data_IF_575226024306
#
_entry.id   IF_575226024306
#
_cell.length_a   1.000
_cell.length_b   1.000
_cell.length_c   1.000
_cell.angle_alpha   90.00
_cell.angle_beta   90.00
_cell.angle_gamma   90.00
#
_symmetry.space_group_name_H-M   'P 1'
#
loop_
_entity.id
_entity.type
_entity.pdbx_description
1 polymer ?
#
# COMPACT_ATOMS: atom_id res chain seq x y z
N UNK A 1 -3.84 24.58 -3.86
CA UNK A 1 -2.45 24.29 -4.37
C UNK A 1 -2.25 23.40 -3.03
N UNK A 2 -1.31 22.33 -3.11
CA UNK A 2 -1.10 21.90 -1.33
C UNK A 2 0.28 22.64 -0.62
N UNK A 3 -0.06 22.31 0.62
CA UNK A 3 0.84 23.04 1.29
C UNK A 3 2.07 22.36 1.25
N UNK A 4 3.55 23.63 1.09
CA UNK A 4 4.62 22.59 0.52
C UNK A 4 5.16 23.01 1.76
N UNK A 5 6.20 22.17 2.74
CA UNK A 5 7.04 22.06 3.91
C UNK A 5 8.41 22.09 2.87
N UNK A 6 9.48 22.48 4.31
CA UNK A 6 10.60 22.78 3.71
C UNK A 6 11.40 21.67 3.93
N UNK A 7 12.35 21.01 3.12
CA UNK A 7 12.89 20.21 3.31
C UNK A 7 14.02 19.49 4.51
N UNK A 8 14.64 20.67 5.17
CA UNK A 8 14.92 20.62 6.20
C UNK A 8 14.06 20.05 7.47
N UNK A 9 12.81 20.22 7.38
CA UNK A 9 11.96 19.87 8.56
C UNK A 9 11.54 18.70 7.99
N UNK A 10 11.20 18.65 6.64
CA UNK A 10 10.58 17.20 6.12
C UNK A 10 11.45 15.89 6.46
N UNK A 11 12.85 16.08 6.26
CA UNK A 11 13.65 14.85 5.92
C UNK A 11 14.60 14.71 7.30
N UNK A 12 14.61 16.16 7.61
CA UNK A 12 15.79 15.88 8.86
C UNK A 12 15.18 15.73 10.50
N UNK A 13 13.69 16.12 10.57
CA UNK A 13 12.68 16.64 11.69
C UNK A 13 11.89 15.09 11.78
N UNK A 14 12.61 14.14 12.75
CA UNK A 14 12.17 12.87 13.04
C UNK A 14 10.91 13.19 14.73
N UNK A 15 9.49 12.90 14.56
CA UNK A 15 8.61 13.43 15.48
C UNK A 15 8.01 11.89 16.00
N UNK A 16 8.23 11.63 16.91
CA UNK A 16 7.57 10.63 17.71
C UNK A 16 6.11 10.95 18.52
N UNK A 17 5.06 10.73 17.48
CA UNK A 17 3.85 11.19 18.18
C UNK A 17 3.32 9.42 18.92
N UNK A 18 3.98 8.53 18.47
CA UNK A 18 2.98 7.59 19.22
C UNK A 18 3.66 6.75 20.15
N UNK A 19 3.86 7.70 21.04
CA UNK A 19 3.80 6.95 22.48
C UNK A 19 5.73 6.50 22.93
N UNK A 20 6.24 6.30 21.87
CA UNK A 20 7.38 5.60 21.72
C UNK A 20 8.28 6.90 22.33
N UNK A 21 9.33 5.69 23.62
CA UNK A 21 10.16 6.73 24.39
C UNK A 21 11.64 6.75 23.24
N UNK A 22 11.61 5.79 22.72
CA UNK A 22 13.11 6.09 21.39
C UNK A 22 12.54 6.06 20.24
N UNK A 23 12.92 7.20 19.79
CA UNK A 23 13.28 7.92 18.71
C UNK A 23 13.21 6.74 17.24
N UNK A 24 14.16 6.89 17.53
CA UNK A 24 14.92 5.44 16.37
C UNK A 24 14.15 4.18 16.39
N UNK A 25 13.58 3.76 17.38
CA UNK A 25 12.41 2.48 17.48
C UNK A 25 12.00 3.17 16.84
N UNK A 26 10.88 4.22 17.03
CA UNK A 26 9.55 4.50 16.35
C UNK A 26 10.04 4.88 15.41
N UNK A 27 10.73 4.87 14.29
CA UNK A 27 11.45 5.92 13.09
C UNK A 27 11.17 4.34 12.10
N UNK A 28 11.80 2.99 13.08
CA UNK A 28 11.79 1.80 12.60
C UNK A 28 10.15 0.92 12.47
N UNK A 29 8.81 1.43 12.88
CA UNK A 29 7.67 1.00 12.85
C UNK A 29 7.12 1.26 11.37
N UNK A 30 7.56 2.39 10.80
CA UNK A 30 7.04 2.70 9.44
C UNK A 30 7.31 1.53 8.61
N UNK A 31 8.45 0.85 8.70
CA UNK A 31 9.34 -0.35 7.77
C UNK A 31 7.67 -1.62 7.60
N UNK A 32 7.39 -2.06 8.89
CA UNK A 32 5.86 -2.33 8.75
C UNK A 32 4.73 -2.45 7.82
N UNK A 33 4.21 -1.42 7.70
CA UNK A 33 3.45 -1.03 6.43
C UNK A 33 3.50 -1.33 5.35
N UNK A 34 4.95 -0.92 5.45
CA UNK A 34 5.59 -1.37 3.72
C UNK A 34 5.92 -3.28 3.70
N UNK A 35 6.29 -3.78 4.44
CA UNK A 35 6.15 -5.39 4.22
C UNK A 35 4.81 -5.92 4.15
N UNK A 36 3.77 -5.20 4.94
CA UNK A 36 2.53 -5.81 4.71
C UNK A 36 2.17 -5.56 2.99
N UNK A 37 2.37 -4.61 2.40
CA UNK A 37 2.18 -3.85 0.73
C UNK A 37 3.25 -4.80 0.24
N UNK A 38 3.81 -5.99 -0.06
CA UNK A 38 4.58 -6.95 -0.61
C UNK A 38 3.81 -8.11 -0.63
N UNK A 39 2.75 -8.33 0.17
CA UNK A 39 1.67 -9.87 0.11
C UNK A 39 1.12 -9.43 -1.11
N UNK A 40 0.88 -10.74 -1.42
CA UNK A 40 -0.06 -11.30 -3.17
C UNK A 40 1.19 -10.67 -4.02
N UNK A 41 2.25 -11.03 -4.00
CA UNK A 41 3.30 -11.13 -5.09
C UNK A 41 2.89 -12.17 -5.72
N UNK A 42 2.54 -13.46 -5.06
CA UNK A 42 3.02 -14.62 -5.41
C UNK A 42 1.29 -15.44 -5.72
N UNK A 43 0.51 -14.68 -5.95
CA UNK A 43 -0.47 -14.66 -6.46
C UNK A 43 -0.94 -15.46 -7.98
N UNK A 44 0.59 -14.53 -8.83
CA UNK A 44 0.83 -14.63 -10.33
C UNK A 44 1.42 -15.95 -10.74
N UNK A 45 1.99 -17.02 -9.33
CA UNK A 45 2.70 -17.85 -9.54
C UNK A 45 1.49 -19.28 -9.37
N UNK A 46 0.62 -19.01 -8.43
CA UNK A 46 -0.41 -19.79 -8.49
C UNK A 46 -1.40 -20.13 -9.94
N UNK A 47 -1.29 -18.78 -10.78
CA UNK A 47 -2.22 -18.80 -11.86
C UNK A 47 -1.09 -18.86 -13.09
N UNK A 48 0.15 -19.97 -12.46
CA UNK A 48 0.99 -20.31 -13.82
C UNK A 48 0.27 -21.00 -14.98
N UNK A 49 -0.52 -21.84 -14.67
CA UNK A 49 -1.30 -22.74 -15.23
C UNK A 49 -1.67 -21.64 -16.85
N UNK A 50 -1.80 -20.53 -16.69
CA UNK A 50 -2.94 -19.83 -17.50
C UNK A 50 -1.84 -18.91 -18.46
N UNK A 51 -0.38 -19.08 -18.09
CA UNK A 51 0.38 -17.99 -18.68
C UNK A 51 1.37 -18.64 -19.44
N UNK A 52 1.23 -18.07 -20.61
CA UNK A 52 2.05 -18.75 -21.88
C UNK A 52 3.68 -18.65 -21.43
N UNK A 53 4.43 -20.17 -21.45
CA UNK A 53 6.05 -19.85 -21.12
C UNK A 53 5.63 -19.81 -19.62
N UNK A 54 4.94 -19.99 -18.65
CA UNK A 54 5.45 -19.64 -17.35
C UNK A 54 7.05 -19.46 -16.91
N UNK A 55 7.35 -20.86 -16.98
CA UNK A 55 9.15 -20.68 -16.61
C UNK A 55 10.22 -19.18 -16.57
N UNK A 56 9.51 -18.40 -17.38
CA UNK A 56 10.29 -16.94 -17.58
C UNK A 56 9.54 -16.36 -17.95
N UNK A 57 8.27 -16.34 -18.21
CA UNK A 57 7.35 -14.73 -17.82
C UNK A 57 7.27 -14.68 -16.50
N UNK A 58 6.91 -15.60 -15.56
CA UNK A 58 6.54 -15.32 -14.52
C UNK A 58 7.74 -14.43 -13.46
N UNK A 59 8.63 -15.38 -13.60
CA UNK A 59 9.94 -14.05 -12.96
C UNK A 59 10.20 -13.10 -13.55
N UNK A 60 10.25 -12.87 -14.64
CA UNK A 60 10.49 -11.44 -15.40
C UNK A 60 9.48 -10.30 -15.06
N UNK A 61 7.45 -11.02 -15.13
CA UNK A 61 6.60 -10.01 -14.51
C UNK A 61 6.64 -9.65 -12.75
N UNK A 62 7.29 -10.82 -12.13
CA UNK A 62 7.32 -10.46 -11.06
C UNK A 62 8.53 -9.14 -10.50
N UNK A 63 9.33 -9.17 -11.25
CA UNK A 63 10.68 -8.35 -10.66
C UNK A 63 10.18 -6.93 -11.51
N UNK A 64 9.80 -7.18 -12.88
CA UNK A 64 8.83 -5.74 -13.36
C UNK A 64 7.99 -5.33 -12.34
N UNK A 65 7.11 -5.56 -11.90
CA UNK A 65 5.94 -5.31 -10.85
C UNK A 65 6.67 -4.75 -9.57
N UNK A 66 7.38 -5.65 -8.78
CA UNK A 66 8.53 -4.75 -7.58
C UNK A 66 8.55 -3.63 -8.48
N UNK A 67 9.60 -3.94 -9.06
CA UNK A 67 10.90 -1.85 -9.61
C UNK A 67 9.69 -1.04 -9.73
N UNK A 68 8.47 -1.57 -10.44
CA UNK A 68 7.24 -0.68 -11.02
C UNK A 68 6.40 -0.49 -9.45
N UNK A 69 6.70 -0.47 -8.40
CA UNK A 69 5.73 -0.37 -7.29
C UNK A 69 6.55 0.50 -6.72
N UNK A 70 7.92 0.06 -6.43
CA UNK A 70 9.31 0.84 -5.63
C UNK A 70 9.30 1.99 -5.93
N UNK A 71 9.14 1.79 -7.09
CA UNK A 71 9.26 3.55 -8.55
C UNK A 71 8.32 4.26 -7.77
N UNK A 72 7.33 4.04 -7.94
CA UNK A 72 6.15 4.59 -7.93
C UNK A 72 5.97 5.14 -6.12
N UNK A 73 6.01 4.06 -5.22
CA UNK A 73 5.82 4.13 -4.19
C UNK A 73 6.70 5.68 -3.61
N UNK A 74 8.00 5.30 -4.19
CA UNK A 74 9.25 6.32 -3.73
C UNK A 74 8.44 7.72 -3.95
N UNK A 75 8.30 8.09 -5.07
CA UNK A 75 7.52 9.59 -5.79
C UNK A 75 6.50 10.08 -4.97
N UNK A 76 5.44 8.90 -4.88
CA UNK A 76 4.18 9.57 -3.81
C UNK A 76 4.56 9.17 -2.24
N UNK A 77 5.64 8.78 -1.98
CA UNK A 77 6.16 9.18 -0.45
C UNK A 77 6.67 10.21 -0.75
N UNK A 78 7.50 11.12 -1.20
CA UNK A 78 8.14 12.28 -1.30
C UNK A 78 6.87 13.00 -1.20
N UNK A 79 6.38 13.02 -2.48
CA UNK A 79 5.38 14.00 -2.80
C UNK A 79 4.34 14.14 -1.48
N UNK A 80 3.64 13.19 -0.69
CA UNK A 80 3.08 12.99 0.24
C UNK A 80 3.85 13.76 1.89
N UNK A 81 4.87 13.67 1.94
CA UNK A 81 5.91 14.18 3.32
C UNK A 81 5.90 15.52 2.92
N UNK A 82 5.98 16.00 1.67
CA UNK A 82 6.66 17.29 1.14
C UNK A 82 4.95 18.01 1.53
N UNK A 83 3.67 17.89 0.93
CA UNK A 83 2.29 17.96 0.69
C UNK A 83 1.54 17.99 2.21
N UNK A 84 2.21 17.43 2.93
CA UNK A 84 1.26 16.91 3.70
C UNK A 84 0.68 17.80 5.10
N UNK A 85 1.81 19.14 5.11
CA UNK A 85 1.49 20.57 6.02
C UNK A 85 1.91 20.27 7.41
N UNK A 86 0.66 21.28 8.06
CA UNK A 86 0.55 20.42 10.09
C UNK A 86 0.24 19.48 10.39
N UNK A 87 1.28 18.53 11.20
CA UNK A 87 1.20 17.42 11.28
C UNK A 87 0.05 16.74 12.40
N UNK A 88 0.11 17.90 13.17
CA UNK A 88 -1.01 17.83 13.93
C UNK A 88 -2.41 18.24 13.89
N UNK A 89 -2.91 18.78 13.10
CA UNK A 89 -4.01 19.41 12.18
C UNK A 89 -4.34 18.04 11.48
N UNK A 90 -3.82 17.21 10.78
CA UNK A 90 -3.81 15.86 10.00
C UNK A 90 -3.89 14.81 11.22
N UNK A 91 -3.22 14.79 11.98
CA UNK A 91 -3.40 13.49 12.79
C UNK A 91 -4.85 13.86 14.23
N UNK A 92 -4.72 15.17 14.34
CA UNK A 92 -6.40 15.17 14.82
C UNK A 92 -7.59 15.67 13.87
N UNK A 93 -7.68 15.17 12.52
CA UNK A 93 -8.78 15.53 11.77
C UNK A 93 -9.46 14.67 11.86
N UNK A 94 -11.23 15.68 11.75
CA UNK A 94 -12.03 14.81 11.84
C UNK A 94 -12.61 13.70 11.51
N UNK A 95 -11.50 13.75 10.02
CA UNK A 95 -11.89 12.36 8.93
C UNK A 95 -11.61 11.23 9.45
N UNK A 96 -10.76 11.00 10.56
CA UNK A 96 -9.79 10.23 11.11
C UNK A 96 -9.29 9.14 10.29
N UNK A 97 -8.64 9.35 9.07
CA UNK A 97 -7.77 9.15 8.00
C UNK A 97 -6.96 10.49 7.71
N UNK A 98 -5.16 10.18 7.95
CA UNK A 98 -4.61 11.23 7.30
C UNK A 98 -4.74 11.72 6.08
N UNK A 99 -4.51 10.55 5.55
CA UNK A 99 -4.58 10.65 3.29
C UNK A 99 -5.87 11.61 2.75
N UNK A 100 -6.84 10.75 3.68
CA UNK A 100 -8.22 11.66 3.11
C UNK A 100 -7.98 13.41 3.26
N UNK A 101 -7.64 13.88 4.81
CA UNK A 101 -7.32 14.76 5.11
C UNK A 101 -5.62 15.44 4.18
N UNK A 102 -5.66 15.09 3.61
CA UNK A 102 -4.08 16.09 2.71
C UNK A 102 -4.50 15.92 1.32
N UNK A 103 -5.53 14.88 1.04
CA UNK A 103 -6.40 15.47 -0.79
C UNK A 103 -7.42 16.28 -0.51
N UNK A 104 -7.78 16.42 0.60
CA UNK A 104 -8.74 17.72 0.73
C UNK A 104 -8.15 19.43 0.82
N UNK A 105 -6.77 18.92 1.47
CA UNK A 105 -6.12 20.19 1.21
C UNK A 105 -5.29 20.35 0.24
N UNK A 106 -5.14 19.54 -0.34
CA UNK A 106 -4.62 19.42 -2.54
C UNK A 106 -5.74 20.04 -2.83
N UNK A 107 -6.64 19.62 -2.89
CA UNK A 107 -7.86 19.71 -3.68
C UNK A 107 -8.66 21.05 -3.61
N UNK A 108 -9.11 21.33 -2.07
CA UNK A 108 -9.89 22.71 -1.48
C UNK A 108 -11.07 21.92 -2.22
N UNK A 109 -11.68 20.81 -2.30
CA UNK A 109 -12.83 20.50 -2.81
C UNK A 109 -13.73 18.83 -2.18
N UNK A 110 -14.61 19.26 -1.94
CA UNK A 110 -14.83 17.98 -1.17
C UNK A 110 -15.50 17.12 -1.81
N UNK A 111 -16.14 17.35 -3.21
CA UNK A 111 -16.23 16.61 -4.38
C UNK A 111 -15.25 15.44 -4.75
N UNK A 112 -13.87 16.43 -5.33
CA UNK A 112 -12.50 16.22 -5.68
C UNK A 112 -11.49 15.55 -4.86
N UNK A 113 -11.79 15.20 -3.42
CA UNK A 113 -11.58 14.54 -2.57
C UNK A 113 -12.19 13.24 -2.87
N UNK A 114 -13.03 13.21 -2.79
CA UNK A 114 -14.25 11.89 -3.11
C UNK A 114 -14.47 11.04 -3.60
N UNK A 115 -14.18 11.46 -5.21
CA UNK A 115 -14.00 10.96 -6.47
C UNK A 115 -12.00 10.39 -6.25
N UNK A 116 -11.03 11.16 -5.85
CA UNK A 116 -9.69 10.67 -5.69
C UNK A 116 -9.98 9.50 -4.70
N UNK A 117 -10.62 9.39 -3.15
CA UNK A 117 -10.74 8.33 -2.51
C UNK A 117 -11.78 7.25 -3.13
N UNK A 118 -12.70 7.59 -4.08
CA UNK A 118 -13.70 6.35 -5.01
C UNK A 118 -12.18 5.55 -5.61
N UNK A 119 -11.28 5.90 -6.48
CA UNK A 119 -10.48 5.44 -7.36
C UNK A 119 -9.47 4.52 -6.72
N UNK A 120 -9.10 5.05 -5.11
CA UNK A 120 -8.48 4.30 -4.34
C UNK A 120 -8.81 3.01 -3.99
N UNK A 121 -10.35 3.33 -3.76
CA UNK A 121 -11.60 2.27 -3.29
C UNK A 121 -11.48 1.33 -4.16
N UNK A 122 -11.38 1.39 -5.48
CA UNK A 122 -12.04 0.58 -6.57
C UNK A 122 -10.53 -0.15 -6.89
N UNK A 123 -9.49 0.78 -6.48
CA UNK A 123 -8.31 -0.09 -7.04
C UNK A 123 -8.35 -1.18 -6.03
N UNK A 124 -8.32 -0.77 -4.65
CA UNK A 124 -8.04 -1.84 -3.52
C UNK A 124 -9.72 -3.26 -3.96
N UNK A 125 -10.40 -2.76 -4.11
CA UNK A 125 -11.79 -3.72 -4.67
C UNK A 125 -10.88 -5.00 -5.51
N UNK A 126 -10.38 -4.47 -6.48
CA UNK A 126 -9.73 -5.18 -7.60
C UNK A 126 -8.55 -6.27 -7.39
N UNK A 127 -8.17 -5.42 -6.49
CA UNK A 127 -6.59 -6.33 -5.60
C UNK A 127 -7.34 -7.49 -4.62
N UNK A 128 -8.34 -6.90 -3.76
CA UNK A 128 -9.08 -7.99 -3.01
C UNK A 128 -9.59 -8.96 -3.89
N UNK A 129 -10.12 -8.87 -5.16
CA UNK A 129 -11.06 -9.86 -6.07
C UNK A 129 -9.79 -10.70 -6.22
N UNK A 130 -8.29 -10.15 -6.68
CA UNK A 130 -7.65 -11.37 -7.77
C UNK A 130 -7.17 -12.56 -6.14
N UNK A 131 -6.79 -11.58 -5.09
CA UNK A 131 -6.21 -12.42 -3.51
C UNK A 131 -7.57 -13.32 -3.49
N UNK A 132 -8.49 -13.62 -3.91
CA UNK A 132 -9.79 -14.04 -3.20
C UNK A 132 -9.73 -14.85 -3.88
N UNK A 133 -9.83 -14.72 -5.76
CA UNK A 133 -9.85 -15.85 -6.73
C UNK A 133 -8.59 -17.06 -6.74
N UNK A 134 -7.21 -16.37 -6.21
CA UNK A 134 -6.31 -17.02 -6.00
C UNK A 134 -6.39 -18.26 -4.67
N UNK A 135 -6.62 -17.79 -3.49
CA UNK A 135 -6.93 -18.82 -2.41
C UNK A 135 -7.72 -19.75 -2.71
N UNK A 136 -8.77 -18.88 -3.28
CA UNK A 136 -9.99 -20.50 -3.70
C UNK A 136 -9.72 -21.31 -4.59
N UNK A 137 -9.07 -21.03 -5.51
CA UNK A 137 -8.14 -22.13 -6.65
C UNK A 137 -7.42 -22.94 -5.71
N UNK A 138 -6.68 -22.63 -4.83
CA UNK A 138 -6.06 -23.26 -3.82
C UNK A 138 -5.98 -23.98 -2.86
N UNK A 139 -7.38 -23.39 -2.10
CA UNK A 139 -8.28 -24.07 -1.48
C UNK A 139 -9.48 -25.69 -2.21
N UNK A 140 -9.23 -25.09 -3.18
CA UNK A 140 -10.53 -26.33 -4.10
C UNK A 140 -9.22 -27.41 -4.76
N UNK A 141 -8.35 -27.50 -4.76
CA UNK A 141 -6.89 -27.89 -5.20
C UNK A 141 -6.64 -28.77 -4.01
N UNK A 142 -6.58 -28.11 -2.77
CA UNK A 142 -6.08 -29.35 -1.48
C UNK A 142 -7.44 -29.93 -0.93
N UNK A 143 -8.62 -29.25 -1.33
CA UNK A 143 -10.00 -30.12 -1.12
C UNK A 143 -9.73 -31.46 -1.88
N UNK A 144 -9.57 -31.41 -3.26
CA UNK A 144 -9.49 -32.41 -4.41
C UNK A 144 -8.81 -33.47 -3.96
N UNK A 145 -7.74 -32.62 -3.24
CA UNK A 145 -6.39 -33.61 -3.03
C UNK A 145 -6.42 -34.78 -1.46
N UNK A 146 -8.00 -34.47 -1.43
CA UNK A 146 -8.16 -34.76 0.33
C UNK A 146 -6.65 -34.32 1.48
N UNK A 147 -6.69 -33.57 1.22
CA UNK A 147 -5.40 -32.85 2.50
C UNK A 147 -6.02 -32.82 3.72
N UNK A 148 -7.43 -33.08 4.32
CA UNK A 148 -7.79 -33.58 5.79
C UNK A 148 -8.45 -34.72 5.98
N UNK A 149 -7.84 -36.24 5.21
CA UNK A 149 -7.88 -36.98 5.68
C UNK A 149 -6.48 -38.05 6.01
N UNK A 150 -6.52 -38.13 8.02
CA UNK A 150 -5.33 -38.79 8.48
C UNK A 150 -5.49 -40.35 7.70
N UNK A 151 -3.60 -40.48 7.36
CA UNK A 151 -3.73 -42.14 6.74
C UNK A 151 -3.76 -42.74 8.03
#
# INVERSE_FOLDING_TARGET
MAPKSNASETIINFTSNGGWQDLDLASTTGVVPMIGMLIGYDCCVHMSEEVRVASRTIPAVIIWAVISNAAMLLLVGITYIFCLGDLDSVLNSTTGQPVIQVFYDATGSVAGTCVMVAVVLLIFLTACIGQVATASRQLWSFARDKGQEPR
#
